data_IF_713932559252
#
_entry.id   IF_713932559252
#
_cell.length_a   1.000
_cell.length_b   1.000
_cell.length_c   1.000
_cell.angle_alpha   90.00
_cell.angle_beta   90.00
_cell.angle_gamma   90.00
#
_symmetry.space_group_name_H-M   'P 1'
#
loop_
_entity.id
_entity.type
_entity.pdbx_description
1 polymer ?
#
# COMPACT_ATOMS: atom_id res chain seq x y z
N UNK A 1 -19.83 -4.05 10.70
CA UNK A 1 -19.24 -3.71 8.97
C UNK A 1 -20.35 -3.34 8.09
N UNK A 2 -20.28 -2.66 7.34
CA UNK A 2 -21.43 -2.80 6.25
C UNK A 2 -21.04 -3.58 5.08
N UNK A 3 -21.90 -4.01 4.27
CA UNK A 3 -21.78 -4.22 3.33
C UNK A 3 -20.84 -3.86 1.76
N UNK A 4 -21.41 -3.11 1.37
CA UNK A 4 -20.52 -1.89 0.91
C UNK A 4 -19.46 -1.79 1.17
N UNK A 5 -18.62 -1.64 2.29
CA UNK A 5 -17.38 -1.72 2.41
C UNK A 5 -16.96 -3.40 2.21
N UNK A 6 -17.14 -4.04 2.29
CA UNK A 6 -16.80 -5.45 1.71
C UNK A 6 -16.45 -5.70 0.42
N UNK A 7 -17.69 -5.13 -0.02
CA UNK A 7 -17.11 -4.70 -1.72
C UNK A 7 -16.76 -4.78 -2.14
N UNK A 8 -16.29 -3.06 -1.74
CA UNK A 8 -15.00 -2.67 -1.96
C UNK A 8 -13.47 -2.66 -1.49
N UNK A 9 -13.70 -3.61 -0.82
CA UNK A 9 -12.10 -4.33 -0.13
C UNK A 9 -11.53 -4.90 -0.69
N UNK A 10 -10.29 -5.09 -1.51
CA UNK A 10 -9.79 -5.65 -2.11
C UNK A 10 -9.10 -7.24 -1.44
N UNK A 11 -9.54 -7.13 -0.15
CA UNK A 11 -8.95 -8.46 0.29
C UNK A 11 -10.29 -9.90 -0.13
N UNK A 12 -11.38 -9.22 -0.39
CA UNK A 12 -11.82 -10.10 -1.43
C UNK A 12 -11.74 -10.81 -2.04
N UNK A 13 -10.63 -10.54 -3.00
CA UNK A 13 -9.93 -11.25 -3.89
C UNK A 13 -8.68 -12.18 -3.01
N UNK A 14 -8.68 -13.65 -3.72
CA UNK A 14 -7.93 -14.88 -3.62
C UNK A 14 -6.62 -14.34 -3.89
N UNK A 15 -6.36 -13.79 -5.03
CA UNK A 15 -4.82 -13.07 -4.96
C UNK A 15 -3.83 -11.92 -4.58
N UNK A 16 -5.02 -10.95 -4.29
CA UNK A 16 -4.60 -10.04 -2.85
C UNK A 16 -4.17 -10.76 -1.53
N UNK A 17 -4.99 -11.53 -1.10
CA UNK A 17 -4.72 -12.30 0.03
C UNK A 17 -3.11 -12.90 0.20
N UNK A 18 -3.29 -13.79 -1.58
CA UNK A 18 -1.98 -14.58 -1.57
C UNK A 18 -0.32 -13.56 -1.64
N UNK A 19 -0.92 -12.74 -2.30
CA UNK A 19 0.32 -11.84 -2.67
C UNK A 19 0.92 -11.22 -1.58
N UNK A 20 0.15 -11.15 -0.05
CA UNK A 20 0.76 -10.48 1.03
C UNK A 20 1.95 -11.01 1.22
N UNK A 21 2.60 -12.24 0.95
CA UNK A 21 3.59 -13.13 1.38
C UNK A 21 4.65 -12.18 0.94
N UNK A 22 4.51 -11.11 -0.34
CA UNK A 22 5.70 -10.56 -0.25
C UNK A 22 5.77 -9.30 0.69
N UNK A 23 4.91 -8.95 1.99
CA UNK A 23 5.08 -8.13 3.16
C UNK A 23 5.91 -8.67 3.66
N UNK A 24 7.19 -7.26 3.91
CA UNK A 24 8.60 -7.47 4.51
C UNK A 24 7.37 -8.03 6.09
N UNK A 25 6.49 -7.25 6.49
CA UNK A 25 5.92 -7.27 7.89
C UNK A 25 5.45 -8.67 8.35
N UNK A 26 5.30 -9.60 6.97
CA UNK A 26 4.73 -11.20 7.03
C UNK A 26 5.67 -12.07 6.93
N UNK A 27 7.04 -11.60 6.22
CA UNK A 27 7.86 -12.27 6.34
C UNK A 27 9.02 -12.13 7.42
N UNK A 28 8.88 -11.17 8.35
CA UNK A 28 9.70 -10.94 9.05
C UNK A 28 8.73 -11.43 10.90
N UNK A 29 7.73 -11.06 10.49
CA UNK A 29 6.65 -11.35 11.87
C UNK A 29 6.29 -13.07 11.89
N UNK A 30 6.23 -13.62 11.11
CA UNK A 30 5.60 -14.95 10.97
C UNK A 30 6.90 -16.26 10.67
N UNK A 31 7.12 -17.17 11.61
CA UNK A 31 7.68 -18.31 11.03
C UNK A 31 7.23 -18.64 9.27
N UNK A 32 7.85 -19.33 9.03
CA UNK A 32 8.10 -19.79 7.54
C UNK A 32 6.46 -20.42 6.85
N UNK A 33 5.17 -20.92 7.64
CA UNK A 33 4.41 -21.14 7.51
C UNK A 33 3.30 -20.54 6.79
N UNK A 34 3.19 -19.55 7.43
CA UNK A 34 2.00 -18.34 7.08
C UNK A 34 2.23 -18.15 6.22
N UNK A 35 3.61 -17.43 5.53
CA UNK A 35 4.32 -17.25 4.20
C UNK A 35 3.96 -17.97 3.25
N UNK A 36 4.30 -18.89 3.10
CA UNK A 36 4.50 -20.45 2.55
C UNK A 36 2.41 -20.81 1.95
N UNK A 37 2.01 -20.69 3.09
CA UNK A 37 0.32 -20.59 2.82
C UNK A 37 -0.23 -19.21 1.71
N UNK A 38 0.15 -18.43 2.05
CA UNK A 38 -0.08 -16.91 1.05
C UNK A 38 0.65 -17.83 -0.52
N UNK A 39 1.77 -18.11 -0.40
CA UNK A 39 2.31 -17.94 -1.25
C UNK A 39 1.85 -19.30 -2.80
N UNK A 40 1.07 -20.10 -1.80
CA UNK A 40 0.44 -20.95 -2.50
C UNK A 40 -0.79 -20.73 -2.99
N UNK A 41 -1.58 -19.85 -2.24
CA UNK A 41 -3.23 -19.30 -2.55
C UNK A 41 -2.46 -18.25 -3.86
N UNK A 42 -1.45 -17.62 -3.36
CA UNK A 42 -1.25 -16.72 -4.95
C UNK A 42 -0.80 -17.86 -6.42
N UNK A 43 -0.23 -18.65 -6.03
CA UNK A 43 0.12 -19.81 -7.08
C UNK A 43 -0.86 -20.78 -8.09
N UNK A 44 -1.98 -21.05 -6.94
CA UNK A 44 -3.19 -21.59 -7.47
C UNK A 44 -4.01 -21.03 -8.33
N UNK A 45 -4.01 -19.06 -7.52
CA UNK A 45 -4.45 -18.54 -8.75
C UNK A 45 -3.68 -17.85 -9.81
N UNK A 46 -2.53 -17.98 -10.45
CA UNK A 46 -1.94 -18.15 -10.97
C UNK A 46 -2.18 -19.08 -12.48
N UNK A 47 -2.56 -20.01 -11.61
CA UNK A 47 -2.62 -21.85 -12.46
C UNK A 47 -4.13 -21.59 -12.97
N UNK A 48 -4.93 -21.29 -11.81
CA UNK A 48 -6.66 -21.54 -12.43
C UNK A 48 -6.66 -19.85 -13.40
N UNK A 49 -5.96 -19.12 -13.31
CA UNK A 49 -5.83 -17.83 -14.64
C UNK A 49 -5.11 -18.16 -16.11
N UNK A 50 -4.63 -19.46 -15.59
CA UNK A 50 -3.93 -19.83 -17.01
C UNK A 50 -2.54 -19.19 -17.24
N UNK A 51 -2.18 -18.06 -16.43
CA UNK A 51 -1.10 -17.33 -16.52
C UNK A 51 0.28 -18.26 -15.86
N UNK A 52 0.28 -19.65 -15.41
CA UNK A 52 1.37 -20.38 -15.79
C UNK A 52 1.11 -21.67 -15.73
N UNK A 53 2.13 -22.76 -15.39
CA UNK A 53 1.69 -24.35 -15.14
C UNK A 53 1.60 -24.81 -13.94
N UNK A 54 0.99 -25.73 -13.48
CA UNK A 54 1.18 -26.21 -11.85
C UNK A 54 2.82 -26.65 -11.67
N UNK A 55 3.57 -27.19 -12.80
CA UNK A 55 4.34 -27.56 -12.39
C UNK A 55 5.67 -26.59 -12.07
N UNK A 56 5.58 -25.30 -13.07
CA UNK A 56 6.37 -23.91 -12.81
C UNK A 56 5.97 -23.34 -11.64
N UNK A 57 4.91 -23.32 -10.87
CA UNK A 57 4.22 -22.79 -9.43
C UNK A 57 4.94 -23.79 -8.35
N UNK A 58 4.97 -25.28 -8.68
CA UNK A 58 6.00 -26.28 -7.56
C UNK A 58 7.16 -25.45 -7.68
N UNK A 59 7.83 -25.36 -8.65
CA UNK A 59 9.41 -24.80 -8.61
C UNK A 59 9.36 -23.60 -8.43
N UNK A 60 8.45 -22.57 -8.38
CA UNK A 60 8.23 -21.06 -7.85
C UNK A 60 8.50 -21.31 -6.42
N UNK A 61 6.96 -21.90 -6.07
CA UNK A 61 6.96 -22.22 -4.78
C UNK A 61 8.33 -22.80 -4.24
N UNK A 62 9.15 -23.92 -4.29
CA UNK A 62 10.54 -24.19 -3.98
C UNK A 62 11.82 -23.42 -3.85
N UNK A 63 11.51 -22.87 -4.72
CA UNK A 63 12.83 -21.52 -4.95
C UNK A 63 12.55 -20.50 -4.00
N UNK A 64 11.27 -20.23 -3.58
CA UNK A 64 10.50 -19.06 -2.83
C UNK A 64 11.19 -19.15 -1.66
N UNK A 65 10.73 -20.80 -0.85
CA UNK A 65 10.69 -20.65 0.30
C UNK A 65 12.24 -20.77 0.57
N UNK A 66 13.37 -21.07 -0.36
CA UNK A 66 14.76 -21.59 -0.41
C UNK A 66 15.42 -19.97 0.05
N UNK A 67 14.75 -19.08 -1.28
CA UNK A 67 15.05 -17.53 -1.00
C UNK A 67 14.77 -17.21 0.24
N UNK A 68 13.81 -17.54 0.80
CA UNK A 68 13.40 -16.63 2.12
C UNK A 68 14.01 -16.78 3.30
N UNK A 69 14.60 -18.26 2.97
CA UNK A 69 15.40 -19.00 4.05
C UNK A 69 16.72 -18.24 4.14
N UNK A 70 16.66 -17.76 3.32
CA UNK A 70 18.66 -17.37 3.30
C UNK A 70 19.11 -16.11 3.64
N UNK A 71 19.82 -16.50 5.12
CA UNK A 71 20.44 -15.71 5.68
C UNK A 71 20.95 -14.23 5.59
N UNK A 72 21.48 -14.34 4.20
CA UNK A 72 21.20 -12.93 3.59
C UNK A 72 19.81 -11.78 2.84
N UNK A 73 19.06 -12.47 2.86
CA UNK A 73 17.50 -11.82 2.46
C UNK A 73 17.13 -11.66 4.25
N UNK A 74 17.19 -12.35 5.59
CA UNK A 74 16.57 -12.36 6.62
C UNK A 74 17.77 -11.04 7.21
N UNK A 75 18.98 -11.13 6.70
CA UNK A 75 19.79 -9.40 7.09
C UNK A 75 18.94 -8.65 6.54
N UNK A 76 19.23 -8.43 5.25
CA UNK A 76 18.43 -7.04 4.33
C UNK A 76 17.26 -7.41 4.43
N UNK A 77 16.34 -8.12 5.00
CA UNK A 77 14.94 -7.46 5.55
C UNK A 77 15.02 -6.84 7.00
N UNK A 78 16.06 -7.22 7.93
CA UNK A 78 15.97 -6.43 9.27
C UNK A 78 16.58 -5.21 8.94
N UNK A 79 17.29 -4.68 8.39
CA UNK A 79 17.99 -3.44 7.62
C UNK A 79 17.23 -2.92 7.08
N UNK A 80 16.44 -2.99 6.32
CA UNK A 80 15.35 -2.62 5.16
C UNK A 80 14.69 -1.25 5.92
N UNK A 81 14.46 -0.42 6.04
CA UNK A 81 13.61 0.92 6.76
C UNK A 81 12.45 0.86 5.43
N UNK A 82 11.10 0.46 6.22
CA UNK A 82 9.66 0.90 6.01
C UNK A 82 9.41 2.04 4.65
N UNK A 83 9.82 2.80 5.24
CA UNK A 83 10.43 4.15 3.84
C UNK A 83 10.61 3.98 2.78
N UNK A 84 11.48 2.90 2.70
CA UNK A 84 11.59 2.69 1.11
C UNK A 84 10.24 2.04 0.41
N UNK A 85 10.61 2.43 -0.89
CA UNK A 85 9.53 1.70 -1.74
C UNK A 85 9.62 -0.13 -1.48
N UNK A 86 9.05 -0.73 -1.90
CA UNK A 86 8.86 -2.46 -1.46
C UNK A 86 9.31 -2.67 -2.50
N UNK A 87 8.91 -2.18 -3.37
CA UNK A 87 9.87 -2.31 -5.17
C UNK A 87 11.44 -2.32 -5.21
N UNK A 88 11.83 -0.92 -4.47
CA UNK A 88 13.31 -0.80 -4.48
C UNK A 88 13.86 -2.19 -3.46
N UNK A 89 13.41 -2.70 -2.77
CA UNK A 89 13.66 -4.18 -2.36
C UNK A 89 13.61 -5.18 -2.93
N UNK A 90 13.34 -5.54 -3.82
CA UNK A 90 12.16 -6.75 -4.15
C UNK A 90 14.02 -6.31 -5.47
N UNK A 91 13.77 -4.95 -5.60
CA UNK A 91 14.94 -4.96 -7.29
C UNK A 91 16.44 -4.92 -7.13
N UNK A 92 16.55 -4.57 -5.91
CA UNK A 92 18.42 -4.68 -5.14
C UNK A 92 18.26 -6.00 -4.88
N UNK A 93 17.28 -7.09 -4.47
CA UNK A 93 17.74 -8.60 -4.29
C UNK A 93 17.37 -9.16 -5.83
N UNK A 94 16.86 -8.82 -6.64
CA UNK A 94 16.95 -9.50 -7.60
C UNK A 94 17.78 -9.44 -8.67
N UNK A 95 19.07 -8.09 -8.91
CA UNK A 95 20.36 -7.61 -9.39
C UNK A 95 21.21 -9.06 -8.90
N UNK A 96 20.93 -9.88 -7.43
CA UNK A 96 22.28 -10.73 -6.79
C UNK A 96 21.71 -11.49 -6.92
N UNK A 97 20.38 -12.00 -7.71
CA UNK A 97 20.01 -13.87 -7.20
C UNK A 97 20.24 -14.85 -8.85
N UNK A 98 20.46 -15.17 -9.14
CA UNK A 98 20.28 -15.75 -10.61
C UNK A 98 19.34 -16.38 -10.72
N UNK A 99 18.06 -16.57 -9.86
CA UNK A 99 17.09 -17.81 -10.25
C UNK A 99 15.78 -17.12 -10.92
N UNK A 100 15.91 -17.55 -12.21
CA UNK A 100 14.64 -16.87 -13.12
C UNK A 100 13.34 -16.71 -12.93
N UNK A 101 13.24 -17.92 -12.56
CA UNK A 101 11.60 -17.99 -12.85
C UNK A 101 10.51 -17.66 -11.48
N UNK A 102 11.53 -17.31 -10.38
CA UNK A 102 11.10 -16.75 -8.86
C UNK A 102 10.64 -15.34 -9.38
N UNK A 103 11.79 -14.73 -9.98
CA UNK A 103 11.37 -13.33 -10.53
C UNK A 103 10.48 -12.82 -11.22
N UNK A 104 10.26 -14.03 -12.38
CA UNK A 104 8.78 -14.02 -12.71
C UNK A 104 7.80 -13.60 -12.63
N UNK A 105 7.13 -14.39 -11.18
CA UNK A 105 6.36 -14.01 -10.57
C UNK A 105 6.38 -13.00 -9.58
N UNK A 106 7.56 -12.58 -9.09
CA UNK A 106 7.35 -11.22 -7.84
C UNK A 106 7.44 -10.37 -9.13
N UNK A 107 8.13 -10.20 -10.31
CA UNK A 107 8.04 -8.96 -11.15
C UNK A 107 6.04 -9.01 -11.91
N UNK A 108 6.19 -10.17 -12.06
CA UNK A 108 4.47 -9.80 -12.62
C UNK A 108 3.82 -9.31 -11.25
N UNK A 109 3.50 -9.89 -10.06
CA UNK A 109 3.20 -9.36 -9.00
C UNK A 109 3.56 -7.69 -8.89
N UNK A 110 4.74 -7.24 -9.01
CA UNK A 110 4.83 -6.30 -8.51
C UNK A 110 4.42 -5.20 -9.64
N UNK A 111 4.63 -5.77 -11.11
CA UNK A 111 3.81 -4.89 -12.17
C UNK A 111 2.32 -4.47 -11.94
N UNK A 112 1.36 -5.49 -11.49
CA UNK A 112 0.03 -5.70 -11.09
C UNK A 112 -0.13 -4.76 -10.07
N UNK A 113 0.72 -4.44 -9.17
CA UNK A 113 0.44 -3.85 -7.78
C UNK A 113 0.36 -2.41 -8.30
N UNK A 114 1.65 -2.04 -9.77
CA UNK A 114 1.99 -0.55 -9.97
C UNK A 114 1.08 0.05 -10.77
N UNK A 115 0.45 -1.07 -11.74
CA UNK A 115 -0.98 -0.56 -12.81
C UNK A 115 -2.27 -0.09 -11.75
N UNK A 116 -2.10 -0.77 -10.45
CA UNK A 116 -3.12 -0.68 -9.79
C UNK A 116 -3.07 0.65 -8.50
N UNK A 117 -1.49 0.99 -8.11
CA UNK A 117 -1.01 2.14 -7.66
C UNK A 117 -1.87 3.14 -7.99
N UNK A 118 -1.85 3.84 -9.10
CA UNK A 118 -2.49 4.76 -9.93
C UNK A 118 -3.84 4.65 -9.78
N UNK A 119 -4.56 3.79 -9.51
CA UNK A 119 -6.18 3.46 -9.79
C UNK A 119 -6.88 3.21 -7.95
N UNK A 120 -5.91 2.24 -7.45
CA UNK A 120 -6.41 1.98 -6.26
C UNK A 120 -5.49 1.95 -4.86
N UNK A 121 -5.59 3.50 -4.33
CA UNK A 121 -5.10 4.38 -3.35
C UNK A 121 -4.76 3.91 -2.26
N UNK A 122 -4.32 2.21 -1.75
CA UNK A 122 -3.90 1.30 -0.65
C UNK A 122 -2.87 0.62 -0.75
N UNK A 123 -1.99 0.78 -1.85
CA UNK A 123 -1.06 0.34 -2.27
C UNK A 123 0.45 0.92 -2.14
N UNK A 124 0.43 2.39 -2.86
CA UNK A 124 1.24 3.40 -2.95
C UNK A 124 1.09 4.71 -1.64
N UNK A 125 1.85 4.86 -0.92
CA UNK A 125 1.82 6.29 -1.04
C UNK A 125 1.59 7.25 -1.59
N UNK A 126 0.59 7.13 -2.51
CA UNK A 126 0.68 8.40 -3.47
C UNK A 126 0.39 9.72 -3.13
N UNK A 127 0.93 10.47 -2.27
CA UNK A 127 1.14 11.94 -1.89
C UNK A 127 0.79 12.98 -3.11
N UNK A 128 1.17 12.41 -4.31
CA UNK A 128 0.51 13.57 -5.40
C UNK A 128 -0.59 12.90 -5.51
N UNK A 129 -1.33 11.52 -5.95
CA UNK A 129 -2.61 11.77 -6.13
C UNK A 129 -3.89 12.57 -5.42
N UNK A 130 -3.48 12.57 -3.94
CA UNK A 130 -4.44 13.15 -2.95
C UNK A 130 -4.76 14.67 -3.54
N UNK A 131 -3.82 15.10 -4.15
CA UNK A 131 -3.87 16.61 -4.71
C UNK A 131 -4.88 16.56 -5.90
N UNK A 132 -4.49 15.58 -6.62
CA UNK A 132 -5.91 15.12 -8.30
C UNK A 132 -7.36 14.75 -7.58
N UNK A 133 -6.94 14.15 -6.74
CA UNK A 133 -8.55 13.94 -6.21
C UNK A 133 -9.16 14.37 -5.52
N UNK A 134 -8.66 15.79 -4.98
CA UNK A 134 -9.47 16.51 -3.91
C UNK A 134 -10.17 17.25 -4.92
N UNK A 135 -11.70 17.69 -4.46
CA UNK A 135 -12.47 18.75 -4.69
C UNK A 135 -11.63 20.02 -4.89
N UNK A 136 -12.28 20.67 -5.51
CA UNK A 136 -11.69 22.46 -5.48
C UNK A 136 -11.28 22.90 -4.30
N UNK A 137 -12.92 22.83 -3.55
CA UNK A 137 -12.77 23.77 -2.57
C UNK A 137 -11.25 22.66 -1.10
N UNK A 138 -11.24 21.60 -1.28
CA UNK A 138 -10.30 21.41 -0.34
C UNK A 138 -9.00 21.64 -0.81
N UNK A 139 -8.48 21.90 -2.32
CA UNK A 139 -7.61 22.17 -2.12
C UNK A 139 -7.21 23.56 -1.87
N UNK A 140 -8.13 24.34 -2.29
CA UNK A 140 -8.43 26.01 -1.69
C UNK A 140 -8.24 26.06 -0.19
N UNK A 141 -8.85 25.46 0.15
CA UNK A 141 -8.44 25.14 2.13
C UNK A 141 -7.36 24.93 2.45
N UNK A 142 -6.44 23.60 1.82
CA UNK A 142 -5.23 23.64 1.96
C UNK A 142 -4.23 24.29 1.36
N UNK A 143 -4.33 25.25 0.73
CA UNK A 143 -3.59 26.50 0.25
C UNK A 143 -3.75 27.38 0.96
N UNK A 144 -5.01 28.11 1.38
CA UNK A 144 -4.92 28.83 2.66
C UNK A 144 -3.93 28.48 3.71
N UNK A 145 -4.45 27.31 4.46
CA UNK A 145 -3.04 26.82 5.53
C UNK A 145 -1.98 27.00 4.84
N UNK A 146 -1.20 26.72 4.01
CA UNK A 146 -0.15 26.24 3.61
C UNK A 146 0.10 27.97 3.54
N UNK A 147 -0.26 29.29 2.75
CA UNK A 147 -0.21 30.27 2.67
C UNK A 147 0.25 31.13 3.90
N UNK A 148 -0.92 30.46 4.89
CA UNK A 148 -1.12 30.76 6.45
C UNK A 148 0.62 30.45 7.26
N UNK A 149 0.71 29.21 7.36
CA UNK A 149 2.01 29.01 7.86
C UNK A 149 3.04 28.94 6.97
N UNK A 150 3.67 29.35 5.71
CA UNK A 150 4.52 29.66 4.89
C UNK A 150 4.73 31.23 5.19
N UNK A 151 3.72 32.39 5.80
CA UNK A 151 3.86 33.31 6.40
C UNK A 151 3.98 33.74 7.18
N UNK A 152 4.27 32.78 8.42
CA UNK A 152 4.50 32.54 9.94
C UNK A 152 6.03 31.95 10.22
N UNK A 153 6.81 32.27 9.12
CA UNK A 153 8.22 31.57 9.43
C UNK A 153 8.60 30.25 9.58
N UNK A 154 7.07 29.45 9.19
CA UNK A 154 6.97 28.08 10.11
C UNK A 154 6.23 27.30 11.11
N UNK A 155 5.88 26.52 11.04
CA UNK A 155 4.75 25.56 11.91
C UNK A 155 4.69 25.74 13.23
N UNK A 156 6.06 26.43 13.47
CA UNK A 156 6.24 26.27 14.87
C UNK A 156 5.72 28.10 15.57
N UNK A 157 5.60 28.84 14.61
CA UNK A 157 5.31 30.19 14.84
C UNK A 157 4.12 30.65 14.73
N UNK A 158 2.95 29.38 14.17
CA UNK A 158 1.20 29.92 13.79
C UNK A 158 1.56 30.64 15.08
N UNK A 159 0.51 31.69 15.33
CA UNK A 159 -0.30 31.80 16.48
C UNK A 159 -1.46 31.27 16.55
N UNK A 160 -1.53 30.51 17.44
CA UNK A 160 -3.08 29.75 17.92
C UNK A 160 -3.82 30.73 18.19
N UNK A 161 -5.29 31.40 17.64
CA UNK A 161 -5.94 32.09 17.84
C UNK A 161 -7.06 30.99 18.71
N UNK A 162 -8.17 31.45 19.60
CA UNK A 162 -9.11 30.82 20.40
C UNK A 162 -10.03 30.25 19.48
N UNK A 163 -10.33 31.32 18.34
CA UNK A 163 -11.15 30.77 17.31
C UNK A 163 -10.49 29.91 16.45
N UNK A 164 -9.37 29.69 16.28
CA UNK A 164 -9.03 28.04 15.86
C UNK A 164 -9.44 27.03 16.59
N UNK A 165 -9.50 26.97 17.50
CA UNK A 165 -9.08 26.08 18.65
C UNK A 165 -10.90 25.34 18.55
N UNK A 166 -11.44 26.35 18.34
CA UNK A 166 -13.44 26.25 18.48
C UNK A 166 -13.46 25.77 17.12
N UNK A 167 -13.09 26.37 15.76
CA UNK A 167 -13.06 25.39 14.79
C UNK A 167 -13.16 24.19 14.80
N UNK A 168 -11.82 23.87 15.21
CA UNK A 168 -10.90 22.52 15.52
C UNK A 168 -12.05 21.78 16.26
N UNK A 169 -12.43 22.32 17.09
CA UNK A 169 -13.53 21.21 18.39
C UNK A 169 -14.34 21.38 17.64
N UNK A 170 -15.62 21.86 16.66
CA UNK A 170 -16.73 22.25 15.99
C UNK A 170 -16.50 21.25 14.36
N UNK A 171 -15.58 21.05 13.62
CA UNK A 171 -15.34 20.98 12.14
C UNK A 171 -16.02 19.68 12.35
N UNK A 172 -16.32 18.77 12.84
CA UNK A 172 -17.13 18.11 12.64
C UNK A 172 -18.65 17.99 12.59
N UNK A 173 -19.23 18.96 13.08
CA UNK A 173 -20.31 19.50 13.60
C UNK A 173 -20.43 20.21 12.29
N UNK A 174 -20.06 21.22 12.05
CA UNK A 174 -19.83 21.93 10.78
C UNK A 174 -19.56 21.33 9.33
N UNK A 175 -18.57 20.36 9.43
CA UNK A 175 -19.26 19.01 8.43
C UNK A 175 -20.45 18.66 8.02
N UNK A 176 -20.92 18.31 8.75
CA UNK A 176 -22.39 17.69 8.77
C UNK A 176 -23.52 18.72 8.61
N UNK A 177 -23.47 19.83 8.46
CA UNK A 177 -24.34 21.42 8.39
C UNK A 177 -24.04 21.35 6.98
N UNK A 178 -23.11 21.64 6.79
CA UNK A 178 -22.13 22.10 5.04
C UNK A 178 -23.03 20.56 4.53
N UNK A 179 -22.90 19.65 4.69
CA UNK A 179 -23.22 18.26 3.75
C UNK A 179 -24.83 17.90 3.77
N UNK A 180 -25.28 18.91 4.59
CA UNK A 180 -26.81 18.76 4.86
C UNK A 180 -27.32 20.07 3.79
N UNK A 181 -26.97 21.23 4.15
CA UNK A 181 -26.89 22.47 3.15
C UNK A 181 -26.47 21.59 1.63
N UNK A 182 -25.57 21.15 0.80
CA UNK A 182 -25.46 21.17 -0.17
C UNK A 182 -26.44 19.57 -0.99
N UNK A 183 -27.16 19.39 0.17
CA UNK A 183 -28.17 17.86 -0.30
C UNK A 183 -29.92 18.53 -0.75
N UNK A 184 -29.61 19.87 0.02
CA UNK A 184 -31.20 20.59 -0.03
C UNK A 184 -31.37 21.75 -1.67
N UNK A 185 -30.01 21.55 -2.56
CA UNK A 185 -30.13 21.82 -3.79
C UNK A 185 -30.37 21.03 -4.67
#
# INVERSE_FOLDING_TARGET
MTPKLIERNLLRFKLVRGIRCLSLNILISASSSSCVQKIEIALDTFVDCHQMTAVTADKVKSQFCKFIASLHVEKEMLEFKQESERRCFYSSLMDKNTNYQNFMFIKNVLIMSHGNAAVESSFSINKAMLIEAMQGRSVIALRTVYDAVSNSEGLFKVDIAKQMILAARNAHSCYHEELKAEKLI
#
